data_IF_581851234008
#
_entry.id   IF_581851234008
#
_cell.length_a   1.000
_cell.length_b   1.000
_cell.length_c   1.000
_cell.angle_alpha   90.00
_cell.angle_beta   90.00
_cell.angle_gamma   90.00
#
_symmetry.space_group_name_H-M   'P 1'
#
loop_
_entity.id
_entity.type
_entity.pdbx_description
1 polymer ?
#
# COMPACT_ATOMS: atom_id res chain seq x y z
N UNK A 1 -25.50 1.17 -19.64
CA UNK A 1 -24.36 1.18 -19.60
C UNK A 1 -24.13 1.13 -18.32
N UNK A 2 -23.72 -0.71 -18.30
CA UNK A 2 -22.95 -1.19 -17.15
C UNK A 2 -21.39 -1.63 -17.17
N UNK A 3 -21.11 -1.52 -16.43
CA UNK A 3 -19.71 -1.96 -16.56
C UNK A 3 -19.54 -2.80 -15.06
N UNK A 4 -19.16 -3.43 -14.79
CA UNK A 4 -18.34 -4.91 -13.62
C UNK A 4 -16.74 -5.29 -13.98
N UNK A 5 -16.04 -4.78 -13.06
CA UNK A 5 -14.74 -5.36 -13.22
C UNK A 5 -14.41 -6.26 -11.69
N UNK A 6 -14.04 -7.64 -11.57
CA UNK A 6 -14.39 -8.32 -10.44
C UNK A 6 -12.81 -8.76 -10.48
N UNK A 7 -12.15 -8.61 -9.30
CA UNK A 7 -10.24 -8.76 -9.26
C UNK A 7 -10.35 -9.92 -7.89
N UNK A 8 -10.05 -11.09 -8.32
CA UNK A 8 -9.77 -11.88 -7.27
C UNK A 8 -8.32 -12.85 -7.45
N UNK A 9 -6.97 -11.93 -7.16
CA UNK A 9 -5.42 -12.29 -7.16
C UNK A 9 -5.50 -13.27 -5.35
N UNK A 10 -4.12 -14.29 -5.93
CA UNK A 10 -3.80 -14.62 -4.66
C UNK A 10 -2.31 -13.44 -4.98
N UNK A 11 -1.73 -13.76 -3.65
CA UNK A 11 -0.47 -13.39 -3.55
C UNK A 11 0.56 -14.05 -3.59
N UNK A 12 1.91 -13.32 -4.61
CA UNK A 12 3.27 -14.27 -5.23
C UNK A 12 3.27 -15.30 -4.02
N UNK A 13 4.19 -14.49 -2.86
CA UNK A 13 3.94 -15.15 -1.53
C UNK A 13 3.03 -14.39 -0.03
N UNK A 14 2.38 -15.29 -0.36
CA UNK A 14 1.07 -15.22 0.82
C UNK A 14 1.52 -14.69 2.26
N UNK A 15 0.74 -13.90 3.19
CA UNK A 15 0.66 -14.04 4.65
C UNK A 15 0.56 -14.89 5.56
N UNK A 16 1.17 -15.50 6.00
CA UNK A 16 0.81 -16.55 7.09
C UNK A 16 -0.14 -15.86 8.17
N UNK A 17 -1.52 -16.80 8.04
CA UNK A 17 -2.76 -16.30 8.90
C UNK A 17 -2.24 -16.24 10.43
N UNK A 18 -1.82 -17.13 10.76
CA UNK A 18 -1.05 -17.14 12.47
C UNK A 18 0.04 -15.74 12.99
N UNK A 19 0.63 -15.13 11.80
CA UNK A 19 1.12 -13.70 11.39
C UNK A 19 0.49 -12.72 11.63
N UNK A 20 -1.38 -13.11 11.64
CA UNK A 20 -2.17 -11.65 11.80
C UNK A 20 -2.14 -11.45 13.35
N UNK A 21 -2.29 -10.10 13.61
CA UNK A 21 -3.10 -10.23 15.10
C UNK A 21 -3.58 -8.81 15.11
N UNK A 22 -3.90 -8.23 16.46
CA UNK A 22 -4.89 -7.23 16.74
C UNK A 22 -3.74 -6.25 16.63
N UNK A 23 -3.78 -5.07 15.77
CA UNK A 23 -2.93 -3.73 16.02
C UNK A 23 -4.06 -2.50 15.72
N UNK A 24 -3.36 -1.02 16.29
CA UNK A 24 -3.89 -0.44 16.36
C UNK A 24 -3.37 0.50 14.89
N UNK A 25 -4.54 0.79 14.37
CA UNK A 25 -5.01 1.43 12.67
C UNK A 25 -5.10 3.18 13.37
N UNK A 26 -4.36 3.53 13.34
CA UNK A 26 -4.39 5.46 12.99
C UNK A 26 -5.70 5.97 11.98
N UNK A 27 -6.71 6.29 12.14
CA UNK A 27 -7.62 6.98 11.81
C UNK A 27 -7.16 8.52 11.40
N UNK A 28 -6.65 9.22 12.98
CA UNK A 28 -6.18 10.48 12.96
C UNK A 28 -5.07 10.22 14.27
N UNK A 29 -4.24 11.52 14.35
CA UNK A 29 -3.57 11.74 15.27
C UNK A 29 -4.33 11.41 16.56
N UNK A 30 -5.41 11.37 16.81
CA UNK A 30 -5.96 11.28 18.42
C UNK A 30 -7.16 9.85 18.11
N UNK A 31 -7.25 9.64 16.93
CA UNK A 31 -8.52 8.66 17.03
C UNK A 31 -7.72 7.20 16.38
N UNK A 32 -7.89 5.67 17.05
CA UNK A 32 -7.45 4.69 16.92
C UNK A 32 -8.25 3.79 16.36
N UNK A 33 -8.52 2.43 15.90
CA UNK A 33 -9.14 1.74 16.12
C UNK A 33 -8.30 0.06 15.71
N UNK A 34 -8.92 -0.74 16.71
CA UNK A 34 -8.04 -2.32 16.72
C UNK A 34 -8.52 -2.46 15.19
N UNK A 35 -7.53 -3.11 14.44
CA UNK A 35 -7.74 -4.09 12.97
C UNK A 35 -6.78 -5.55 13.35
N UNK A 36 -7.36 -6.18 12.28
CA UNK A 36 -6.66 -7.73 12.32
C UNK A 36 -5.12 -7.44 11.29
N UNK A 37 -4.32 -6.86 11.50
CA UNK A 37 -2.96 -6.54 11.10
C UNK A 37 -1.82 -7.96 10.69
N UNK A 38 -2.08 -7.75 9.21
CA UNK A 38 -1.07 -8.83 8.69
C UNK A 38 0.13 -8.74 8.86
N UNK A 39 0.95 -9.89 9.01
CA UNK A 39 2.99 -9.37 8.68
C UNK A 39 3.41 -10.37 8.41
N UNK A 40 4.68 -10.11 7.48
CA UNK A 40 5.72 -10.97 6.44
C UNK A 40 6.74 -10.08 6.83
N UNK A 41 7.84 -10.88 6.66
CA UNK A 41 9.15 -10.28 6.51
C UNK A 41 9.42 -10.76 5.28
N UNK A 42 9.99 -10.11 4.22
CA UNK A 42 10.18 -10.72 2.94
C UNK A 42 11.20 -9.45 2.09
N UNK A 43 11.61 -9.89 0.54
CA UNK A 43 12.20 -8.87 -0.21
C UNK A 43 11.03 -8.18 -0.96
N UNK A 44 10.77 -7.03 -0.47
CA UNK A 44 9.67 -6.24 -1.99
C UNK A 44 10.08 -5.41 -3.13
N UNK A 45 10.04 -4.76 -3.62
CA UNK A 45 10.33 -3.66 -4.09
C UNK A 45 9.80 -2.22 -3.51
N UNK A 46 10.47 -1.56 -2.91
CA UNK A 46 10.23 -0.57 -2.07
C UNK A 46 10.90 0.79 -2.50
N UNK A 47 10.04 1.85 -3.02
CA UNK A 47 10.64 2.95 -3.34
C UNK A 47 10.36 3.64 -1.98
N UNK A 48 11.60 4.62 -1.21
CA UNK A 48 11.48 5.13 -0.15
C UNK A 48 11.77 6.67 -0.73
N UNK A 49 12.17 6.82 -1.98
CA UNK A 49 12.62 8.45 -1.96
C UNK A 49 11.50 8.72 -3.23
N UNK A 50 10.07 8.53 -2.64
CA UNK A 50 8.91 9.37 -3.13
C UNK A 50 8.87 10.90 -2.66
N UNK A 51 10.09 11.55 -2.48
CA UNK A 51 10.26 12.73 -1.35
C UNK A 51 8.87 14.20 -2.29
N UNK A 52 9.02 14.11 -3.44
CA UNK A 52 7.33 14.71 -4.26
C UNK A 52 6.32 14.39 -3.49
N UNK A 53 5.78 13.40 -2.95
CA UNK A 53 4.97 12.79 -2.57
C UNK A 53 4.87 12.38 -0.57
N UNK A 54 5.85 12.84 -0.10
CA UNK A 54 6.15 12.84 1.35
C UNK A 54 5.41 11.70 1.84
N UNK A 55 5.79 10.40 1.13
CA UNK A 55 5.39 9.04 1.43
C UNK A 55 6.24 8.10 0.80
N UNK A 56 6.20 6.88 1.51
CA UNK A 56 6.78 5.14 1.06
C UNK A 56 5.84 4.61 0.18
N UNK A 57 6.34 4.00 -0.71
CA UNK A 57 5.88 2.84 -1.51
C UNK A 57 6.32 1.63 -1.34
N UNK A 58 5.03 0.73 -1.18
CA UNK A 58 5.91 -0.76 -1.39
C UNK A 58 4.86 -1.64 -2.73
N UNK A 59 5.82 -2.36 -3.59
CA UNK A 59 4.80 -3.56 -4.28
C UNK A 59 4.73 -4.34 -4.01
N UNK A 60 3.26 -5.17 -3.70
CA UNK A 60 3.02 -6.62 -3.52
C UNK A 60 3.02 -7.46 -4.55
N UNK A 61 3.24 -8.41 -5.32
CA UNK A 61 3.13 -8.84 -6.92
C UNK A 61 2.08 -10.06 -6.11
N UNK A 62 0.94 -10.53 -7.33
CA UNK A 62 -0.09 -11.58 -7.38
C UNK A 62 0.99 -12.71 -7.96
N UNK A 63 0.78 -13.87 -7.62
CA UNK A 63 0.94 -15.02 -7.93
C UNK A 63 0.57 -14.95 -9.95
N UNK A 64 1.59 -15.31 -10.61
CA UNK A 64 2.26 -15.22 -11.98
C UNK A 64 2.89 -13.77 -12.59
N UNK A 65 2.86 -12.82 -11.90
CA UNK A 65 3.57 -11.66 -11.55
C UNK A 65 3.66 -10.74 -12.98
N UNK A 66 1.97 -11.07 -13.20
CA UNK A 66 1.56 -10.01 -14.15
C UNK A 66 0.93 -8.53 -13.96
N UNK A 67 1.00 -9.02 -11.87
CA UNK A 67 0.05 -7.84 -11.48
C UNK A 67 0.70 -7.40 -9.87
N UNK A 68 0.48 -6.47 -9.70
CA UNK A 68 0.78 -6.37 -8.16
C UNK A 68 -0.05 -5.09 -7.90
N UNK A 69 -0.21 -5.11 -6.13
CA UNK A 69 -0.51 -4.17 -5.00
C UNK A 69 0.61 -2.86 -4.83
N UNK A 70 0.30 -1.65 -5.39
CA UNK A 70 1.36 -0.55 -4.63
C UNK A 70 0.22 -0.05 -3.58
N UNK A 71 1.06 0.61 -3.01
CA UNK A 71 0.80 0.61 -1.73
C UNK A 71 1.43 1.96 -1.62
N UNK A 72 1.12 2.99 -1.11
CA UNK A 72 1.73 4.03 -0.93
C UNK A 72 1.51 4.98 0.56
N UNK A 73 2.45 5.15 1.06
CA UNK A 73 2.44 5.33 2.91
C UNK A 73 2.77 6.88 3.14
N UNK A 74 1.67 8.00 3.29
CA UNK A 74 2.60 9.19 3.94
C UNK A 74 2.81 8.90 5.21
N UNK A 75 4.19 9.82 5.56
CA UNK A 75 4.73 9.55 6.30
C UNK A 75 4.64 9.96 7.68
N UNK A 76 3.52 10.97 7.27
CA UNK A 76 2.33 11.64 8.54
C UNK A 76 1.40 10.88 8.54
N UNK A 77 0.76 10.70 10.10
CA UNK A 77 -0.55 9.60 10.19
C UNK A 77 -2.11 10.41 9.57
N UNK A 78 -2.03 11.74 9.44
CA UNK A 78 -2.85 12.88 8.94
C UNK A 78 -2.43 13.33 7.09
N UNK A 79 -1.26 12.58 6.92
CA UNK A 79 -0.73 12.92 5.70
C UNK A 79 -1.67 13.05 3.93
N UNK A 80 -2.48 12.50 4.14
CA UNK A 80 -3.37 11.30 2.94
C UNK A 80 -3.69 12.48 2.20
N UNK A 81 -4.49 13.56 2.91
CA UNK A 81 -4.40 14.61 1.72
C UNK A 81 -3.83 15.77 0.90
N UNK A 82 -2.69 15.60 1.50
CA UNK A 82 -1.67 16.24 1.13
C UNK A 82 -1.00 15.18 -0.15
N UNK A 83 -0.89 13.84 0.21
CA UNK A 83 -0.73 12.69 -0.87
C UNK A 83 -1.36 12.75 -2.09
N UNK A 84 -2.78 12.46 -2.03
CA UNK A 84 -3.81 12.56 -2.73
C UNK A 84 -3.69 14.17 -3.69
N UNK A 85 -3.89 15.54 -3.13
CA UNK A 85 -3.75 16.38 -3.72
C UNK A 85 -2.20 16.35 -4.54
N UNK A 86 -1.22 15.91 -4.28
CA UNK A 86 0.12 16.39 -4.97
C UNK A 86 0.13 15.13 -6.03
N UNK A 87 -0.80 13.62 -5.96
CA UNK A 87 -0.18 12.67 -7.33
C UNK A 87 -0.69 12.84 -8.20
N UNK A 88 -0.14 12.90 -9.63
CA UNK A 88 -0.38 12.77 -10.88
C UNK A 88 0.16 11.53 -11.56
N UNK A 89 -0.08 11.10 -12.48
CA UNK A 89 -0.28 10.00 -13.31
C UNK A 89 1.76 10.14 -13.81
N UNK A 90 2.10 11.51 -13.74
CA UNK A 90 3.97 11.52 -14.08
C UNK A 90 4.14 10.77 -12.87
N UNK A 91 3.89 11.33 -11.45
CA UNK A 91 4.53 11.02 -10.21
C UNK A 91 4.11 9.61 -9.86
N UNK A 92 2.94 8.90 -10.23
CA UNK A 92 2.50 7.35 -10.03
C UNK A 92 3.88 6.74 -10.86
N UNK A 93 4.13 7.31 -11.85
CA UNK A 93 4.92 6.56 -12.93
C UNK A 93 6.42 6.43 -12.69
N UNK A 94 6.54 7.85 -11.55
CA UNK A 94 7.89 7.29 -11.29
C UNK A 94 8.20 6.69 -9.82
N UNK A 95 7.06 6.75 -9.10
CA UNK A 95 6.89 5.82 -7.74
C UNK A 95 7.20 4.01 -8.32
N UNK A 96 6.65 3.85 -9.84
CA UNK A 96 6.38 2.61 -10.53
C UNK A 96 8.17 1.61 -11.10
N UNK A 97 8.62 2.85 -10.84
CA UNK A 97 9.95 2.86 -11.63
C UNK A 97 11.26 1.83 -10.88
N UNK A 98 10.54 2.36 -9.45
CA UNK A 98 11.87 2.04 -8.10
C UNK A 98 11.63 0.20 -8.46
#
# INVERSE_FOLDING_TARGET
>A
LINAIYFKGLWNEQFNPRATSLQKFYMSKETTKDVHMMYKQSHFKINTECSDLNANAIEIPYKGGKTSMVILLPYEVDGLPKLEAALTPSKLLDVLKG
#
